data_IF_352909718910
#
_entry.id   IF_352909718910
#
_cell.length_a   1.000
_cell.length_b   1.000
_cell.length_c   1.000
_cell.angle_alpha   90.00
_cell.angle_beta   90.00
_cell.angle_gamma   90.00
#
_symmetry.space_group_name_H-M   'P 1'
#
loop_
_entity.id
_entity.type
_entity.pdbx_description
1 polymer ?
#
# COMPACT_ATOMS: atom_id res chain seq x y z
N UNK A 1 -26.80 5.96 32.92
CA UNK A 1 -25.74 5.24 32.17
C UNK A 1 -25.52 4.63 30.87
N UNK A 2 -27.07 4.91 30.04
CA UNK A 2 -26.99 4.20 28.71
C UNK A 2 -26.31 5.90 27.55
N UNK A 3 -26.39 7.18 28.40
CA UNK A 3 -26.07 7.89 27.16
C UNK A 3 -24.44 8.00 26.91
N UNK A 4 -23.70 7.56 27.74
CA UNK A 4 -21.96 7.57 28.01
C UNK A 4 -21.47 6.15 26.80
N UNK A 5 -22.71 5.50 26.73
CA UNK A 5 -21.93 4.15 26.23
C UNK A 5 -22.31 4.39 24.78
N UNK A 6 -23.10 5.64 24.64
CA UNK A 6 -23.52 5.51 23.00
C UNK A 6 -22.55 6.63 22.18
N UNK A 7 -22.17 7.36 23.71
CA UNK A 7 -20.66 8.06 23.16
C UNK A 7 -19.92 7.71 22.27
N UNK A 8 -19.80 6.95 23.46
CA UNK A 8 -18.25 5.50 23.14
C UNK A 8 -18.36 4.52 21.77
N UNK A 9 -19.84 4.26 21.59
CA UNK A 9 -19.88 3.79 20.62
C UNK A 9 -19.89 4.23 19.32
N UNK A 10 -20.63 5.65 19.60
CA UNK A 10 -20.03 6.19 18.11
C UNK A 10 -18.83 6.68 17.54
N UNK A 11 -18.26 7.38 18.70
CA UNK A 11 -16.44 7.08 18.54
C UNK A 11 -15.88 6.41 17.86
N UNK A 12 -15.64 4.93 18.86
CA UNK A 12 -15.22 3.52 18.09
C UNK A 12 -15.51 3.59 16.56
N UNK A 13 -16.90 3.48 16.30
CA UNK A 13 -17.13 3.31 14.84
C UNK A 13 -17.02 3.98 14.05
N UNK A 14 -16.74 5.49 14.40
CA UNK A 14 -15.86 6.21 13.36
C UNK A 14 -14.23 6.37 13.39
N UNK A 15 -14.01 5.93 14.49
CA UNK A 15 -12.12 5.99 14.55
C UNK A 15 -12.03 3.89 13.65
N UNK A 16 -12.73 3.36 13.69
CA UNK A 16 -12.67 2.44 12.79
C UNK A 16 -13.07 2.42 11.30
N UNK A 17 -14.32 3.28 11.38
CA UNK A 17 -14.18 3.76 9.49
C UNK A 17 -12.83 4.46 9.38
N UNK A 18 -12.23 5.81 9.66
CA UNK A 18 -10.87 6.29 9.68
C UNK A 18 -9.85 4.84 9.39
N UNK A 19 -9.60 3.90 10.11
CA UNK A 19 -8.74 3.08 10.52
C UNK A 19 -8.79 2.06 8.79
N UNK A 20 -9.75 1.75 8.86
CA UNK A 20 -10.58 0.94 7.42
C UNK A 20 -10.01 1.67 6.10
N UNK A 21 -10.62 2.95 6.09
CA UNK A 21 -9.99 4.13 5.26
C UNK A 21 -8.61 4.15 5.06
N UNK A 22 -7.53 3.93 5.98
CA UNK A 22 -5.97 4.09 6.28
C UNK A 22 -5.70 2.90 5.43
N UNK A 23 -6.03 1.60 6.46
CA UNK A 23 -5.45 0.40 5.52
C UNK A 23 -5.36 0.19 4.35
N UNK A 24 -6.81 0.43 3.58
CA UNK A 24 -7.51 0.13 1.88
C UNK A 24 -6.01 1.40 1.52
N UNK A 25 -5.79 2.64 2.25
CA UNK A 25 -5.09 3.37 1.35
C UNK A 25 -3.50 2.82 1.04
N UNK A 26 -3.46 2.23 2.81
CA UNK A 26 -1.70 1.91 2.33
C UNK A 26 -1.59 0.33 1.62
N UNK A 27 -3.25 -0.44 1.63
CA UNK A 27 -3.01 -1.72 0.59
C UNK A 27 -3.03 -1.24 -0.88
N UNK A 28 -3.67 -0.18 -1.27
CA UNK A 28 -3.47 0.33 -2.58
C UNK A 28 -2.18 1.08 -2.78
N UNK A 29 -1.73 1.60 -1.94
CA UNK A 29 -0.39 2.13 -2.04
C UNK A 29 1.36 0.94 -2.23
N UNK A 30 1.00 0.22 -1.33
CA UNK A 30 1.87 -0.55 -1.32
C UNK A 30 1.29 -2.17 -2.43
N UNK A 31 0.08 -2.26 -2.81
CA UNK A 31 0.22 -3.15 -3.41
C UNK A 31 -0.31 -3.17 -5.09
N UNK A 32 -0.48 -1.96 -5.09
CA UNK A 32 -0.21 -0.97 -6.90
C UNK A 32 0.40 -0.10 -7.37
N UNK A 33 0.89 0.75 -6.70
CA UNK A 33 2.02 2.26 -6.65
C UNK A 33 3.05 1.89 -6.53
N UNK A 34 3.62 1.11 -5.78
CA UNK A 34 4.62 0.29 -5.58
C UNK A 34 5.81 -0.50 -6.69
N UNK A 35 4.53 -1.66 -6.62
CA UNK A 35 5.36 -2.31 -8.46
C UNK A 35 5.39 -1.74 -9.27
N UNK A 36 4.21 -0.34 -9.69
CA UNK A 36 4.66 0.38 -10.83
C UNK A 36 5.74 1.14 -10.86
N UNK A 37 6.15 1.91 -9.57
CA UNK A 37 7.34 2.28 -9.53
C UNK A 37 7.99 1.78 -9.70
N UNK A 38 8.54 0.50 -9.13
CA UNK A 38 9.99 -0.56 -9.59
C UNK A 38 10.14 -0.76 -10.70
N UNK A 39 8.84 -0.71 -11.29
CA UNK A 39 8.81 -1.51 -13.32
C UNK A 39 9.58 -0.25 -13.75
N UNK A 40 8.83 0.79 -13.62
CA UNK A 40 9.33 2.15 -14.24
C UNK A 40 11.51 2.18 -13.69
N UNK A 41 11.51 2.17 -12.34
CA UNK A 41 13.04 2.56 -12.05
C UNK A 41 13.79 1.30 -12.88
N UNK A 42 13.69 0.50 -12.68
CA UNK A 42 14.09 -0.92 -12.90
C UNK A 42 14.17 -0.61 -15.31
N UNK A 43 12.94 -0.37 -15.93
CA UNK A 43 13.41 0.21 -17.25
C UNK A 43 14.46 1.51 -17.43
N UNK A 44 14.09 2.34 -16.48
CA UNK A 44 15.73 3.44 -16.60
C UNK A 44 16.52 2.89 -16.56
N UNK A 45 16.87 1.78 -15.46
CA UNK A 45 17.87 1.84 -15.04
C UNK A 45 18.68 -0.05 -16.11
N UNK A 46 18.01 -0.24 -17.18
CA UNK A 46 18.24 -1.36 -18.08
C UNK A 46 18.06 -2.34 -17.53
N UNK A 47 17.12 -2.79 -16.58
CA UNK A 47 16.65 -3.72 -15.62
C UNK A 47 15.57 -4.56 -16.24
N UNK A 48 15.32 -4.45 -17.74
CA UNK A 48 13.94 -5.13 -18.27
C UNK A 48 13.83 -6.76 -17.56
N UNK A 49 15.05 -7.81 -17.55
CA UNK A 49 14.50 -8.61 -16.97
C UNK A 49 13.83 -8.35 -15.62
N UNK A 50 14.35 -7.47 -14.82
CA UNK A 50 13.55 -7.34 -13.19
C UNK A 50 12.18 -6.12 -13.16
N UNK A 51 11.94 -6.01 -14.39
CA UNK A 51 10.94 -5.20 -14.65
C UNK A 51 9.92 -6.70 -15.19
N UNK A 52 9.99 -7.35 -15.78
CA UNK A 52 9.13 -8.19 -16.45
C UNK A 52 9.23 -9.40 -15.07
N UNK A 53 9.84 -9.48 -14.49
CA UNK A 53 9.65 -10.71 -12.86
C UNK A 53 8.55 -10.03 -12.24
N UNK A 54 8.64 -8.41 -11.59
CA UNK A 54 7.78 -7.80 -10.84
C UNK A 54 6.04 -7.94 -11.59
N UNK A 55 6.15 -7.87 -13.23
CA UNK A 55 4.47 -7.88 -14.06
C UNK A 55 4.31 -9.57 -13.24
N UNK A 56 5.06 -10.71 -13.81
CA UNK A 56 5.19 -11.96 -13.34
C UNK A 56 4.68 -12.27 -11.96
N UNK A 57 5.74 -11.99 -11.19
CA UNK A 57 5.65 -12.30 -9.69
C UNK A 57 4.44 -11.11 -8.84
N UNK A 58 3.82 -10.43 -9.75
CA UNK A 58 3.17 -9.07 -8.80
C UNK A 58 2.87 -8.56 -8.20
N UNK A 59 2.81 -8.94 -7.06
CA UNK A 59 2.67 -7.88 -6.00
C UNK A 59 4.39 -7.49 -4.80
N UNK A 60 4.67 -8.88 -4.32
CA UNK A 60 5.11 -8.82 -3.21
C UNK A 60 6.80 -8.25 -3.58
N UNK A 61 6.92 -8.52 -4.43
CA UNK A 61 8.46 -8.62 -5.43
C UNK A 61 8.65 -6.76 -5.63
N UNK A 62 7.36 -6.80 -6.20
CA UNK A 62 7.71 -5.23 -7.13
C UNK A 62 7.23 -3.92 -5.91
N UNK A 63 6.52 -4.75 -4.52
CA UNK A 63 6.22 -3.54 -3.40
C UNK A 63 7.91 -3.42 -2.98
N UNK A 64 8.43 -4.52 -2.30
CA UNK A 64 9.83 -4.15 -2.13
C UNK A 64 10.82 -3.40 -2.74
N UNK A 65 11.03 -4.04 -4.27
CA UNK A 65 11.69 -3.05 -4.94
C UNK A 65 11.28 -1.51 -5.00
N UNK A 66 10.25 -1.44 -5.35
CA UNK A 66 9.63 -0.04 -5.46
C UNK A 66 10.14 0.57 -4.04
N UNK A 67 9.85 0.37 -2.87
CA UNK A 67 10.24 0.93 -1.64
C UNK A 67 11.55 1.38 -1.36
N UNK A 68 12.81 0.14 -2.16
CA UNK A 68 13.82 0.16 -1.81
C UNK A 68 14.29 1.28 -3.13
N UNK A 69 13.64 1.51 -3.94
CA UNK A 69 13.78 2.95 -4.80
C UNK A 69 13.64 4.28 -4.57
N UNK A 70 12.45 3.76 -3.34
CA UNK A 70 11.80 5.39 -2.96
C UNK A 70 13.03 5.79 -1.82
N UNK A 71 13.42 5.25 -1.32
CA UNK A 71 14.25 4.99 -0.44
C UNK A 71 16.26 5.30 -0.51
N UNK A 72 15.98 4.84 -1.54
CA UNK A 72 17.68 5.04 -2.37
C UNK A 72 17.81 5.90 -3.09
#
# INVERSE_FOLDING_TARGET
MSNSNNAKDGLSSFVAVIFTIALWGVQAFLGFLMPIYAIIKDVQNGKIMWAIADIVLFVPVGTVRGLMYLFS
#
